data_IF_931639856079
#
_entry.id   IF_931639856079
#
_cell.length_a   1.000
_cell.length_b   1.000
_cell.length_c   1.000
_cell.angle_alpha   90.00
_cell.angle_beta   90.00
_cell.angle_gamma   90.00
#
_symmetry.space_group_name_H-M   'P 1'
#
loop_
_entity.id
_entity.type
_entity.pdbx_description
1 polymer ?
#
# COMPACT_ATOMS: atom_id res chain seq x y z
N UNK A 1 -17.42 19.57 33.44
CA UNK A 1 -15.41 19.37 33.08
C UNK A 1 -15.34 19.11 32.00
N UNK A 2 -14.41 19.44 30.89
CA UNK A 2 -14.11 18.86 29.79
C UNK A 2 -12.58 18.45 30.07
N UNK A 3 -12.75 17.12 29.42
CA UNK A 3 -11.82 16.90 29.21
C UNK A 3 -10.73 17.29 28.16
N UNK A 4 -9.77 17.35 28.26
CA UNK A 4 -8.85 18.21 27.70
C UNK A 4 -7.85 17.17 27.19
N UNK A 5 -8.54 16.41 25.81
CA UNK A 5 -8.46 15.58 24.86
C UNK A 5 -6.86 16.32 24.14
N UNK A 6 -5.38 15.67 24.80
CA UNK A 6 -4.21 16.16 24.45
C UNK A 6 -4.01 16.13 22.69
N UNK A 7 -4.19 16.89 21.72
CA UNK A 7 -3.81 16.81 20.73
C UNK A 7 -2.54 15.75 20.05
N UNK A 8 -2.56 14.72 19.56
CA UNK A 8 -1.49 13.46 19.43
C UNK A 8 -0.46 14.42 18.80
N UNK A 9 0.94 14.45 19.21
CA UNK A 9 2.39 15.13 18.40
C UNK A 9 2.55 14.71 17.12
N UNK A 10 1.76 15.37 16.53
CA UNK A 10 2.29 15.11 15.15
C UNK A 10 3.44 15.55 14.38
N UNK A 11 4.55 15.69 15.03
CA UNK A 11 5.84 15.98 14.71
C UNK A 11 6.74 14.72 14.47
N UNK A 12 6.52 13.35 14.91
CA UNK A 12 6.83 11.92 14.54
C UNK A 12 6.69 11.74 13.00
N UNK A 13 6.15 12.21 12.52
CA UNK A 13 6.06 11.50 10.67
C UNK A 13 7.54 12.38 10.69
N UNK A 14 7.82 11.54 10.24
CA UNK A 14 9.54 12.51 9.47
C UNK A 14 9.38 12.41 8.33
N UNK A 15 9.77 13.81 7.95
CA UNK A 15 9.09 14.08 6.68
C UNK A 15 10.26 13.30 5.54
N UNK A 16 9.80 12.30 4.99
CA UNK A 16 10.35 11.32 3.81
C UNK A 16 9.99 12.19 2.69
N UNK A 17 11.46 12.54 2.04
CA UNK A 17 11.60 12.90 0.63
C UNK A 17 11.12 11.99 -0.31
N UNK A 18 10.15 12.35 -1.26
CA UNK A 18 10.00 11.96 -2.36
C UNK A 18 11.14 11.23 -3.26
N UNK A 19 11.63 10.42 -3.56
CA UNK A 19 12.67 10.07 -4.21
C UNK A 19 12.73 11.11 -5.79
N UNK A 20 13.15 11.45 -6.36
CA UNK A 20 13.90 12.53 -7.16
C UNK A 20 13.65 11.68 -8.42
N UNK A 21 14.02 10.51 -8.65
CA UNK A 21 13.88 9.71 -9.75
C UNK A 21 12.52 9.08 -9.85
N UNK A 22 11.78 9.48 -9.13
CA UNK A 22 10.13 8.98 -9.48
C UNK A 22 9.57 10.13 -10.08
N UNK A 23 9.87 11.40 -10.76
CA UNK A 23 9.60 12.95 -10.72
C UNK A 23 9.70 12.55 -12.37
N UNK A 24 8.39 12.21 -13.36
CA UNK A 24 7.98 12.04 -14.70
C UNK A 24 9.09 13.35 -15.33
N UNK A 25 9.83 13.45 -16.61
CA UNK A 25 9.93 14.37 -17.11
C UNK A 25 9.53 15.23 -17.39
N UNK A 26 9.58 16.46 -17.49
CA UNK A 26 8.64 17.46 -17.75
C UNK A 26 8.22 17.37 -19.15
N UNK A 27 8.96 16.88 -20.01
CA UNK A 27 9.24 16.55 -21.86
C UNK A 27 7.74 15.63 -22.02
N UNK A 28 7.79 14.54 -21.06
CA UNK A 28 6.87 13.43 -21.06
C UNK A 28 5.59 14.14 -20.47
N UNK A 29 5.13 15.14 -20.08
CA UNK A 29 4.00 15.59 -19.36
C UNK A 29 3.17 15.85 -20.06
N UNK A 30 3.15 15.96 -21.13
CA UNK A 30 1.98 16.13 -22.20
C UNK A 30 1.29 15.26 -22.76
N UNK A 31 2.52 14.09 -22.90
CA UNK A 31 1.76 12.41 -23.81
C UNK A 31 0.97 11.59 -22.77
N UNK A 32 0.59 12.23 -21.74
CA UNK A 32 -0.04 11.99 -19.99
C UNK A 32 -1.14 12.41 -19.68
N UNK A 33 -1.11 13.85 -20.42
CA UNK A 33 -2.31 14.30 -19.76
C UNK A 33 -3.55 14.38 -20.70
N UNK A 34 -4.23 14.39 -19.80
CA UNK A 34 -6.37 14.58 -21.44
C UNK A 34 -5.88 15.37 -21.95
N UNK A 35 -6.10 15.04 -23.20
CA UNK A 35 -6.34 16.16 -23.99
C UNK A 35 -7.08 17.29 -24.26
N UNK A 36 -7.82 17.21 -23.34
CA UNK A 36 -9.17 18.32 -23.29
C UNK A 36 -8.38 19.43 -22.40
N UNK A 37 -7.35 19.08 -21.47
CA UNK A 37 -6.57 19.84 -20.99
C UNK A 37 -5.51 20.67 -21.74
N UNK A 38 -4.71 19.83 -22.48
CA UNK A 38 -4.10 20.03 -23.47
C UNK A 38 -4.56 21.63 -23.97
N UNK A 39 -5.85 21.17 -24.93
CA UNK A 39 -6.67 21.83 -25.38
C UNK A 39 -7.18 23.62 -24.52
N UNK A 40 -7.47 23.25 -23.46
CA UNK A 40 -7.83 24.32 -22.42
C UNK A 40 -6.83 25.30 -22.62
N UNK A 41 -5.92 24.43 -22.14
CA UNK A 41 -4.36 25.37 -22.10
C UNK A 41 -3.64 26.24 -23.39
N UNK A 42 -4.20 25.29 -24.90
CA UNK A 42 -4.31 26.19 -25.63
C UNK A 42 -5.16 27.74 -25.97
N UNK A 43 -6.31 27.34 -25.26
CA UNK A 43 -7.10 28.26 -25.60
C UNK A 43 -6.87 29.58 -24.72
N UNK A 44 -6.45 29.30 -23.65
CA UNK A 44 -6.03 30.46 -22.50
C UNK A 44 -4.93 31.05 -23.07
N UNK A 45 -3.52 30.38 -23.73
CA UNK A 45 -2.56 30.65 -24.28
C UNK A 45 -2.95 32.59 -25.10
N UNK A 46 -4.34 32.00 -25.76
CA UNK A 46 -4.80 32.75 -26.73
C UNK A 46 -5.03 34.08 -26.45
N UNK A 47 -6.31 33.68 -25.65
CA UNK A 47 -7.40 34.48 -24.72
C UNK A 47 -6.81 35.27 -23.49
N UNK A 48 -6.25 34.63 -23.38
CA UNK A 48 -5.20 35.42 -22.02
C UNK A 48 -5.08 34.72 -20.96
N UNK A 49 -4.39 34.80 -19.83
CA UNK A 49 -4.29 33.78 -18.51
C UNK A 49 -5.06 34.52 -17.70
N UNK A 50 -5.49 34.07 -16.79
CA UNK A 50 -6.27 34.79 -15.36
C UNK A 50 -5.67 33.24 -13.87
N UNK A 51 -5.44 34.16 -12.67
CA UNK A 51 -5.51 33.42 -11.51
C UNK A 51 -6.74 32.46 -11.18
N UNK A 52 -6.43 31.42 -10.76
CA UNK A 52 -7.47 29.98 -10.69
C UNK A 52 -7.32 30.22 -9.32
N UNK A 53 -8.52 29.28 -8.54
CA UNK A 53 -8.06 28.21 -7.48
C UNK A 53 -9.07 27.02 -7.60
N UNK A 54 -8.06 25.77 -7.51
CA UNK A 54 -8.37 24.34 -7.63
C UNK A 54 -8.78 23.91 -6.04
N UNK A 55 -10.00 23.59 -5.76
CA UNK A 55 -10.51 23.38 -4.64
C UNK A 55 -10.37 21.60 -5.02
N UNK A 56 -9.10 20.80 -4.18
CA UNK A 56 -9.46 19.13 -4.70
C UNK A 56 -10.02 18.12 -3.28
N UNK A 57 -10.77 17.59 -3.56
CA UNK A 57 -11.53 17.13 -2.70
C UNK A 57 -11.89 15.00 -3.25
N UNK A 58 -12.37 14.60 -2.19
CA UNK A 58 -12.57 12.73 -2.57
C UNK A 58 -13.72 12.63 -2.19
N UNK A 59 -14.77 11.86 -3.12
CA UNK A 59 -16.08 11.53 -3.41
C UNK A 59 -16.24 10.79 -2.02
N UNK A 60 -15.53 10.22 -1.31
CA UNK A 60 -15.58 9.47 -0.32
C UNK A 60 -14.24 10.01 1.09
N UNK A 61 -14.54 9.15 1.91
CA UNK A 61 -13.84 9.42 2.96
C UNK A 61 -12.53 9.03 2.87
N UNK A 62 -11.48 9.56 2.95
CA UNK A 62 -9.70 9.24 2.63
C UNK A 62 -9.23 9.58 4.20
N UNK A 63 -7.88 9.05 4.35
CA UNK A 63 -6.70 9.90 4.99
C UNK A 63 -5.92 10.77 3.94
N UNK A 64 -5.52 11.62 4.47
CA UNK A 64 -4.90 12.65 3.91
C UNK A 64 -3.27 12.31 3.62
N UNK A 65 -3.08 12.04 2.30
CA UNK A 65 -1.65 11.66 2.22
C UNK A 65 -1.00 12.36 0.76
N UNK A 66 -1.01 13.37 1.23
CA UNK A 66 -0.40 14.24 -0.28
C UNK A 66 0.38 14.64 -0.37
N UNK A 67 1.55 14.65 0.38
CA UNK A 67 2.96 14.89 -0.04
C UNK A 67 4.00 14.71 -1.37
N UNK A 68 3.13 13.36 -1.90
CA UNK A 68 4.09 13.11 -3.08
C UNK A 68 3.52 14.17 -3.99
N UNK A 69 1.99 13.91 -4.10
CA UNK A 69 1.74 14.75 -5.02
C UNK A 69 2.28 16.55 -5.21
N UNK A 70 2.14 16.82 -3.95
CA UNK A 70 2.04 18.08 -3.70
C UNK A 70 3.83 18.67 -3.41
N UNK A 71 4.62 17.63 -3.57
CA UNK A 71 6.17 17.48 -4.00
C UNK A 71 5.91 17.58 -5.42
N UNK A 72 5.81 16.71 -6.18
CA UNK A 72 5.80 16.93 -7.59
C UNK A 72 4.89 18.16 -8.03
N UNK A 73 3.99 18.39 -7.53
CA UNK A 73 3.53 19.88 -8.18
C UNK A 73 4.65 20.67 -8.12
N UNK A 74 4.82 20.98 -6.77
CA UNK A 74 6.33 22.17 -6.38
C UNK A 74 7.20 21.80 -7.46
N UNK A 75 7.57 21.11 -7.59
CA UNK A 75 8.89 20.70 -8.33
C UNK A 75 8.60 20.97 -9.98
N UNK A 76 7.27 20.52 -10.58
CA UNK A 76 7.00 21.11 -11.83
C UNK A 76 7.08 22.34 -11.91
N UNK A 77 6.29 23.21 -11.02
CA UNK A 77 6.19 24.56 -11.13
C UNK A 77 7.34 25.52 -11.29
N UNK A 78 8.43 25.07 -10.31
CA UNK A 78 9.78 25.51 -10.09
C UNK A 78 10.69 25.18 -12.05
N UNK A 79 10.50 24.22 -12.35
CA UNK A 79 10.65 23.77 -13.56
C UNK A 79 10.45 24.63 -14.72
N UNK A 80 8.98 25.42 -15.00
CA UNK A 80 8.49 26.27 -15.22
C UNK A 80 8.69 27.69 -14.76
N UNK A 81 9.69 28.23 -14.02
CA UNK A 81 9.96 28.98 -13.53
C UNK A 81 8.20 29.97 -12.73
N UNK A 82 7.26 29.29 -12.29
CA UNK A 82 6.38 29.69 -11.62
C UNK A 82 6.35 30.04 -10.41
N UNK A 83 4.94 30.63 -9.88
CA UNK A 83 4.57 30.17 -8.72
C UNK A 83 3.09 29.82 -8.03
N UNK A 84 3.08 29.18 -7.27
CA UNK A 84 1.48 28.72 -7.22
C UNK A 84 1.58 29.14 -5.82
N UNK A 85 -0.20 29.26 -5.07
CA UNK A 85 -0.13 29.17 -3.76
C UNK A 85 -0.94 27.66 -3.85
N UNK A 86 -0.04 26.87 -2.42
CA UNK A 86 -0.87 25.97 -1.77
C UNK A 86 -1.04 25.96 -0.28
N UNK A 87 -2.66 25.42 0.14
CA UNK A 87 -3.29 25.86 0.82
C UNK A 87 -3.78 24.60 1.42
N UNK A 88 -2.90 23.61 2.22
CA UNK A 88 -3.21 22.73 2.60
C UNK A 88 -4.76 23.02 4.04
N UNK A 89 -6.02 21.99 3.69
CA UNK A 89 -6.91 21.91 4.85
C UNK A 89 -6.66 20.80 5.97
N UNK A 90 -5.76 19.52 5.60
CA UNK A 90 -5.45 18.46 6.27
C UNK A 90 -3.71 18.25 6.25
N UNK A 91 -3.53 18.05 7.39
CA UNK A 91 -2.58 17.29 7.79
C UNK A 91 -2.00 16.13 7.26
N UNK A 92 -0.73 15.56 7.07
CA UNK A 92 -0.67 13.89 6.61
C UNK A 92 -1.40 13.44 7.83
N UNK A 93 -2.10 11.82 7.34
CA UNK A 93 -2.49 11.17 8.18
C UNK A 93 -4.05 11.57 8.86
N UNK A 94 -4.22 13.07 8.19
CA UNK A 94 -5.43 13.14 8.97
C UNK A 94 -6.47 12.29 8.11
N UNK A 95 -8.16 11.95 8.86
CA UNK A 95 -9.15 11.74 8.63
C UNK A 95 -9.65 12.93 7.66
N UNK A 96 -10.08 12.59 6.60
CA UNK A 96 -11.22 13.80 5.66
C UNK A 96 -12.38 13.01 5.23
N UNK A 97 -13.15 13.81 5.05
CA UNK A 97 -14.56 13.34 5.43
C UNK A 97 -14.66 13.81 3.36
N UNK A 98 -16.11 12.89 3.21
CA UNK A 98 -16.75 12.47 1.80
C UNK A 98 -16.78 14.72 1.51
N UNK A 99 -16.02 14.89 0.17
CA UNK A 99 -16.09 16.41 -0.37
C UNK A 99 -16.28 17.12 0.47
N UNK A 100 -14.85 17.14 1.59
CA UNK A 100 -14.12 17.93 2.07
C UNK A 100 -13.11 18.46 1.07
N UNK A 101 -12.65 19.61 0.94
CA UNK A 101 -11.90 20.24 0.76
C UNK A 101 -10.04 19.55 0.98
N UNK A 102 -9.41 18.56 0.18
CA UNK A 102 -7.81 18.34 1.33
C UNK A 102 -6.97 19.63 1.00
N UNK A 103 -7.35 20.41 -0.12
CA UNK A 103 -6.00 21.45 -0.45
C UNK A 103 -6.52 22.44 -1.42
N UNK A 104 -5.80 23.83 -1.25
CA UNK A 104 -6.98 24.34 -2.47
C UNK A 104 -4.95 25.06 -3.27
N UNK A 105 -5.45 25.36 -4.15
CA UNK A 105 -3.80 25.17 -5.22
C UNK A 105 -4.63 26.79 -6.32
N UNK A 106 -3.76 27.73 -5.60
CA UNK A 106 -3.98 28.94 -6.40
C UNK A 106 -2.88 29.20 -7.46
N UNK A 107 -3.15 30.23 -8.69
CA UNK A 107 -2.00 30.24 -9.97
C UNK A 107 -2.53 30.18 -10.80
N UNK A 108 -1.67 30.95 -12.01
CA UNK A 108 -2.25 31.22 -13.15
C UNK A 108 -2.44 29.78 -14.09
N UNK A 109 -3.73 29.86 -14.58
CA UNK A 109 -4.28 29.18 -15.72
C UNK A 109 -3.30 27.92 -16.15
N UNK A 110 -2.28 28.52 -16.84
CA UNK A 110 -1.80 28.37 -18.04
C UNK A 110 -0.86 27.61 -16.97
N UNK A 111 -0.39 27.63 -15.99
CA UNK A 111 0.65 26.38 -15.15
C UNK A 111 -0.06 25.75 -14.60
N UNK A 112 -1.22 25.28 -14.28
CA UNK A 112 -2.05 24.64 -13.75
C UNK A 112 -2.64 23.28 -14.66
N UNK A 113 -3.47 24.00 -15.46
CA UNK A 113 -4.78 23.35 -16.27
C UNK A 113 -3.71 22.19 -17.31
N UNK A 114 -2.91 21.98 -17.10
CA UNK A 114 -2.76 20.46 -17.92
C UNK A 114 -1.38 19.52 -16.36
N UNK A 115 -1.42 20.09 -15.43
CA UNK A 115 -0.86 19.46 -14.64
C UNK A 115 -2.43 18.38 -13.57
N UNK A 116 -3.59 18.81 -14.21
CA UNK A 116 -4.92 18.36 -13.75
C UNK A 116 -4.90 16.68 -13.41
N UNK A 117 -4.83 15.84 -14.57
CA UNK A 117 -4.52 14.85 -14.25
C UNK A 117 -3.47 13.36 -13.94
N UNK A 118 -2.28 14.57 -14.07
CA UNK A 118 -0.66 13.39 -13.00
C UNK A 118 -1.44 14.24 -11.48
N UNK A 119 -1.81 15.14 -11.19
CA UNK A 119 -1.95 15.28 -10.01
C UNK A 119 -3.14 14.79 -9.34
N UNK A 120 -3.87 14.59 -10.07
CA UNK A 120 -5.15 13.81 -9.81
C UNK A 120 -5.08 12.32 -9.12
N UNK A 121 -3.94 11.83 -10.15
CA UNK A 121 -3.70 10.30 -10.06
C UNK A 121 -3.04 10.10 -8.51
N UNK A 122 -2.07 10.68 -8.34
CA UNK A 122 -0.90 10.91 -7.13
C UNK A 122 -1.89 10.82 -6.44
N UNK A 123 -3.06 11.80 -6.30
CA UNK A 123 -3.50 12.28 -5.05
C UNK A 123 -4.44 10.70 -4.70
N UNK A 124 -5.57 10.59 -5.48
CA UNK A 124 -6.25 9.50 -5.26
C UNK A 124 -6.03 8.37 -4.67
N UNK A 125 -4.69 7.48 -5.87
CA UNK A 125 -3.93 6.40 -5.21
C UNK A 125 -3.78 6.39 -4.05
N UNK A 126 -2.89 7.23 -3.37
CA UNK A 126 -2.25 7.44 -2.31
C UNK A 126 -3.40 7.45 -0.92
N UNK A 127 -4.67 8.54 -1.34
CA UNK A 127 -5.25 9.08 -0.09
C UNK A 127 -5.93 7.59 0.04
N UNK A 128 -6.49 6.88 -1.20
CA UNK A 128 -7.16 5.68 -0.54
C UNK A 128 -6.24 4.00 -0.40
N UNK A 129 -5.50 4.45 -0.92
CA UNK A 129 -4.14 3.03 -0.29
C UNK A 129 -3.91 3.52 1.39
N UNK A 130 -3.92 4.56 1.93
CA UNK A 130 -3.89 5.14 3.14
C UNK A 130 -5.23 4.76 3.90
N UNK A 131 -5.81 5.44 3.53
CA UNK A 131 -7.61 4.51 4.26
C UNK A 131 -7.98 3.61 4.03
N UNK A 132 -7.52 2.59 2.85
CA UNK A 132 -7.11 0.89 3.26
C UNK A 132 -6.63 0.29 4.25
N UNK A 133 -5.18 1.02 4.39
CA UNK A 133 -4.22 -0.04 5.63
C UNK A 133 -4.65 0.93 6.55
N UNK A 134 -4.89 2.18 7.09
CA UNK A 134 -5.92 2.29 8.50
C UNK A 134 -6.73 1.52 8.91
N UNK A 135 -7.77 1.33 8.32
CA UNK A 135 -8.71 0.04 8.78
C UNK A 135 -8.37 -1.40 8.58
N UNK A 136 -7.89 -2.07 7.97
CA UNK A 136 -7.42 -2.99 7.72
C UNK A 136 -6.04 -3.34 9.73
N UNK A 137 -5.48 -2.17 9.76
CA UNK A 137 -4.60 -1.73 10.86
C UNK A 137 -5.41 -2.08 11.90
N UNK A 138 -6.55 -1.02 11.92
CA UNK A 138 -7.69 -0.75 13.14
C UNK A 138 -7.84 -2.25 13.29
N UNK A 139 -8.76 -2.89 12.54
CA UNK A 139 -9.21 -4.05 12.59
C UNK A 139 -8.35 -5.52 13.47
N UNK A 140 -7.08 -5.11 12.76
CA UNK A 140 -6.39 -6.47 13.19
C UNK A 140 -5.24 -5.87 14.02
N UNK A 141 -5.19 -4.93 15.12
CA UNK A 141 -4.15 -4.33 15.73
C UNK A 141 -3.05 -5.00 15.95
N UNK A 142 -2.87 -6.45 16.00
CA UNK A 142 -1.59 -6.89 16.65
C UNK A 142 -1.12 -8.02 15.53
N UNK A 143 -1.77 -7.78 14.70
CA UNK A 143 -1.60 -8.69 13.25
C UNK A 143 -0.09 -7.42 12.34
N UNK A 144 0.85 -8.33 11.97
CA UNK A 144 1.97 -7.16 11.50
C UNK A 144 1.07 -7.11 9.64
N UNK A 145 1.54 -6.15 8.76
CA UNK A 145 1.03 -6.09 7.42
C UNK A 145 2.79 -5.95 6.61
N UNK A 146 2.44 -6.99 5.55
CA UNK A 146 3.12 -6.49 4.43
C UNK A 146 2.49 -6.01 3.17
N UNK A 147 3.15 -5.23 2.43
CA UNK A 147 2.67 -4.78 1.28
C UNK A 147 3.44 -5.69 0.09
N UNK A 148 2.55 -6.20 -0.37
CA UNK A 148 3.33 -7.04 -1.77
C UNK A 148 2.35 -6.92 -2.76
N UNK A 149 1.53 -5.74 -3.01
CA UNK A 149 0.43 -5.28 -3.87
C UNK A 149 1.29 -4.75 -5.27
N UNK A 150 2.68 -4.78 -5.33
CA UNK A 150 3.44 -3.98 -6.55
C UNK A 150 3.61 -4.76 -7.85
N UNK A 151 3.21 -6.41 -7.94
CA UNK A 151 3.27 -6.71 -9.12
C UNK A 151 1.72 -6.22 -9.23
N UNK A 152 0.59 -6.41 -9.01
CA UNK A 152 -0.61 -6.01 -9.10
C UNK A 152 -1.30 -4.30 -9.35
N UNK A 153 -0.39 -3.28 -9.02
CA UNK A 153 -0.51 -2.36 -9.51
C UNK A 153 -0.45 -1.42 -11.38
N UNK A 154 -0.78 -0.22 -11.38
CA UNK A 154 -0.98 -0.34 -12.70
C UNK A 154 1.23 0.76 -12.95
N UNK A 155 1.72 0.23 -13.07
CA UNK A 155 3.04 0.68 -13.14
C UNK A 155 3.41 1.14 -11.61
N UNK A 156 4.98 1.35 -11.54
CA UNK A 156 5.51 1.65 -10.95
C UNK A 156 5.76 2.92 -9.67
N UNK A 157 5.01 3.77 -10.36
CA UNK A 157 4.74 5.16 -9.74
C UNK A 157 3.51 4.75 -8.39
N UNK A 158 2.28 3.49 -9.34
CA UNK A 158 1.42 3.45 -8.26
C UNK A 158 2.18 2.79 -7.25
N UNK A 159 2.66 1.83 -7.69
CA UNK A 159 3.36 0.86 -6.50
C UNK A 159 3.86 2.11 -4.97
N UNK A 160 4.66 2.73 -5.89
CA UNK A 160 5.38 3.47 -5.19
C UNK A 160 4.31 4.53 -4.14
N UNK A 161 3.62 5.07 -5.01
CA UNK A 161 2.32 5.79 -4.20
C UNK A 161 1.52 5.01 -3.02
N UNK A 162 1.01 3.70 -3.31
CA UNK A 162 0.54 3.05 -2.50
C UNK A 162 1.45 2.24 -1.89
N UNK A 163 2.71 2.05 -1.30
CA UNK A 163 3.99 1.72 -0.16
C UNK A 163 3.48 2.84 0.22
N UNK A 164 3.63 4.45 0.13
CA UNK A 164 3.51 5.76 0.64
C UNK A 164 2.07 5.37 1.93
N UNK A 165 1.03 5.58 0.66
CA UNK A 165 -0.26 5.68 1.64
C UNK A 165 -0.43 4.53 2.49
N UNK A 166 -0.04 2.89 2.62
CA UNK A 166 0.28 2.11 3.58
C UNK A 166 0.79 2.87 4.57
N UNK A 167 1.88 2.69 4.82
CA UNK A 167 3.12 3.53 5.34
C UNK A 167 2.09 4.90 6.41
N UNK A 168 1.78 5.53 5.89
CA UNK A 168 0.95 6.91 6.54
C UNK A 168 -0.64 6.19 6.90
N UNK A 169 -1.48 5.95 6.68
CA UNK A 169 -2.43 5.15 7.26
C UNK A 169 -2.24 4.71 8.29
N UNK A 170 -0.99 3.30 8.52
CA UNK A 170 -0.35 2.27 9.35
C UNK A 170 0.33 3.05 10.36
N UNK A 171 0.91 4.30 10.22
CA UNK A 171 1.80 5.06 11.37
C UNK A 171 0.64 6.03 11.95
N UNK A 172 -0.50 6.24 11.74
CA UNK A 172 -1.59 7.20 12.43
C UNK A 172 -2.18 5.75 14.03
N UNK A 173 -2.37 4.92 13.10
CA UNK A 173 -3.43 3.88 14.05
C UNK A 173 -1.80 3.20 14.86
N UNK A 174 -0.70 3.09 14.62
CA UNK A 174 0.24 2.40 15.65
C UNK A 174 0.20 3.82 16.97
N UNK A 175 0.34 5.30 16.56
CA UNK A 175 0.39 6.00 17.34
C UNK A 175 -0.54 6.07 18.26
N UNK A 176 -1.64 5.74 17.83
CA UNK A 176 -3.05 6.25 18.74
C UNK A 176 -3.81 4.99 19.50
N UNK A 177 -3.02 3.85 18.83
CA UNK A 177 -3.83 2.44 19.51
C UNK A 177 -2.80 1.88 19.96
N UNK A 178 -1.67 2.08 19.65
CA UNK A 178 -0.40 0.77 19.81
C UNK A 178 -0.39 -0.45 18.88
N UNK A 179 -0.79 -0.09 17.49
CA UNK A 179 -0.82 -1.45 16.70
C UNK A 179 0.63 -1.82 16.15
N UNK A 180 0.76 -2.98 15.61
CA UNK A 180 1.56 -3.29 14.90
C UNK A 180 2.02 -2.67 13.28
N UNK A 181 1.03 -3.20 12.39
CA UNK A 181 0.80 -2.31 11.32
C UNK A 181 1.59 -2.59 10.18
N UNK A 182 1.39 -2.12 8.87
CA UNK A 182 2.48 -2.09 7.86
C UNK A 182 4.12 -2.15 8.38
N UNK A 183 4.68 -3.43 8.43
CA UNK A 183 6.14 -3.49 8.26
C UNK A 183 7.01 -3.57 7.36
N UNK A 184 6.62 -3.46 6.41
CA UNK A 184 6.99 -3.51 4.88
C UNK A 184 6.77 -4.15 3.90
N UNK A 185 7.33 -3.38 2.44
CA UNK A 185 6.91 -3.53 1.28
C UNK A 185 7.57 -4.45 0.67
N UNK A 186 7.15 -5.15 -0.74
CA UNK A 186 7.90 -6.04 -1.35
C UNK A 186 9.31 -5.62 -2.42
N UNK A 187 9.33 -4.36 -2.42
CA UNK A 187 10.35 -3.72 -3.34
C UNK A 187 11.15 -3.00 -2.64
N UNK A 188 12.69 -2.90 -2.93
CA UNK A 188 13.56 -2.38 -2.31
C UNK A 188 13.52 -0.73 -2.57
N UNK A 189 12.47 -0.37 -3.44
CA UNK A 189 12.78 1.20 -3.54
C UNK A 189 11.76 2.28 -2.87
N UNK A 190 10.81 1.30 -2.30
CA UNK A 190 9.94 1.72 -1.30
C UNK A 190 10.58 1.26 0.24
N UNK A 191 11.34 0.30 0.34
CA UNK A 191 11.24 -0.24 1.77
C UNK A 191 12.34 0.85 2.93
N UNK A 192 12.75 1.67 2.22
CA UNK A 192 12.87 2.99 3.63
C UNK A 192 11.80 3.66 4.31
N UNK A 193 10.72 3.61 3.55
CA UNK A 193 9.18 4.06 4.01
C UNK A 193 8.71 3.43 5.53
N UNK A 194 9.46 1.92 5.57
CA UNK A 194 9.45 1.25 6.29
C UNK A 194 10.38 0.63 7.22
N UNK A 195 11.23 1.88 7.60
CA UNK A 195 12.34 1.93 7.79
C UNK A 195 13.65 0.32 7.80
N UNK A 196 13.34 -0.77 6.83
CA UNK A 196 14.04 -1.26 6.20
C UNK A 196 14.92 -0.85 4.67
N UNK A 197 16.36 -1.68 4.41
CA UNK A 197 17.12 -1.65 3.80
C UNK A 197 16.69 -2.38 2.42
N UNK A 198 16.10 -2.98 2.55
CA UNK A 198 15.61 -3.82 1.47
C UNK A 198 13.63 -4.39 1.21
N UNK A 199 13.63 -4.46 0.26
CA UNK A 199 12.53 -5.36 0.19
C UNK A 199 12.19 -6.40 0.94
N UNK A 200 10.51 -6.68 1.51
CA UNK A 200 10.41 -7.71 2.40
C UNK A 200 9.86 -8.86 1.68
N UNK A 201 10.08 -9.82 1.53
CA UNK A 201 9.80 -10.97 0.71
C UNK A 201 9.75 -12.25 1.26
N UNK A 202 9.26 -13.85 0.48
CA UNK A 202 9.22 -14.91 1.01
C UNK A 202 9.27 -15.81 -0.44
N UNK A 203 9.44 -16.97 -0.49
CA UNK A 203 9.61 -18.28 -1.84
C UNK A 203 7.93 -17.87 -2.41
N UNK A 204 8.24 -17.37 -3.66
CA UNK A 204 7.29 -17.38 -4.56
C UNK A 204 6.25 -19.03 -4.84
N UNK A 205 5.42 -19.55 -5.19
CA UNK A 205 4.91 -20.30 -6.22
C UNK A 205 5.45 -20.98 -7.41
N UNK A 206 6.31 -20.23 -7.65
CA UNK A 206 7.23 -20.81 -8.83
C UNK A 206 8.29 -21.14 -8.24
N UNK A 207 9.05 -20.96 -7.50
CA UNK A 207 10.16 -21.76 -6.45
C UNK A 207 9.75 -23.15 -6.32
N UNK A 208 8.41 -23.43 -5.74
CA UNK A 208 7.95 -24.62 -5.25
C UNK A 208 7.48 -25.51 -6.02
N UNK A 209 7.17 -25.04 -7.42
CA UNK A 209 6.79 -25.57 -8.58
C UNK A 209 7.93 -26.02 -9.54
N UNK A 210 9.44 -25.22 -9.65
CA UNK A 210 10.36 -25.41 -10.16
C UNK A 210 11.29 -26.79 -9.15
N UNK A 211 11.02 -26.65 -7.67
CA UNK A 211 11.35 -27.79 -6.42
C UNK A 211 10.77 -29.35 -6.97
N UNK A 212 9.61 -29.15 -7.29
CA UNK A 212 8.94 -30.92 -7.30
C UNK A 212 8.49 -30.98 -5.74
N UNK A 213 8.62 -29.99 -4.89
CA UNK A 213 8.20 -30.80 -3.92
C UNK A 213 8.34 -28.92 -2.67
N UNK A 214 7.39 -29.02 -1.89
CA UNK A 214 7.45 -28.11 -0.64
C UNK A 214 9.03 -28.19 0.31
N UNK A 215 9.09 -29.43 0.35
CA UNK A 215 9.98 -29.90 0.90
C UNK A 215 11.42 -29.25 0.46
N UNK A 216 11.53 -29.60 -0.40
CA UNK A 216 12.59 -29.60 -1.85
C UNK A 216 12.81 -27.78 -1.57
N UNK A 217 11.85 -27.33 -2.12
CA UNK A 217 11.83 -25.92 -2.48
C UNK A 217 12.30 -24.88 -1.00
N UNK A 218 12.03 -25.15 0.39
CA UNK A 218 12.78 -24.76 1.71
C UNK A 218 13.45 -25.03 1.75
N UNK A 219 14.28 -26.49 1.31
CA UNK A 219 15.75 -26.78 1.83
C UNK A 219 16.14 -26.02 1.02
N UNK A 220 16.39 -25.59 -0.79
CA UNK A 220 16.82 -24.93 -1.55
C UNK A 220 17.11 -23.35 -1.08
N UNK A 221 15.69 -22.85 -0.65
CA UNK A 221 15.81 -21.23 -0.54
C UNK A 221 16.77 -21.49 0.77
N UNK A 222 16.82 -22.56 2.19
CA UNK A 222 17.47 -22.14 3.45
C UNK A 222 18.97 -22.38 2.98
N UNK A 223 19.52 -22.85 2.22
CA UNK A 223 20.50 -23.01 1.88
C UNK A 223 21.45 -22.25 1.34
N UNK A 224 20.19 -21.35 -0.02
CA UNK A 224 20.80 -20.35 -0.37
C UNK A 224 20.65 -19.22 0.05
N UNK A 225 20.07 -18.74 1.32
CA UNK A 225 19.70 -17.40 2.15
C UNK A 225 20.07 -18.29 3.53
N UNK A 226 20.79 -18.73 4.09
CA UNK A 226 21.53 -19.19 5.37
C UNK A 226 20.81 -18.22 6.70
N UNK A 227 20.95 -17.03 6.09
CA UNK A 227 20.61 -16.17 7.28
C UNK A 227 19.61 -15.44 7.67
N UNK A 228 18.68 -15.89 6.87
CA UNK A 228 17.14 -15.23 6.21
C UNK A 228 16.31 -16.09 6.72
N UNK A 229 15.43 -15.67 8.03
CA UNK A 229 14.16 -15.85 8.54
C UNK A 229 13.33 -17.07 7.06
N UNK A 230 13.19 -18.12 7.48
CA UNK A 230 12.31 -19.05 6.73
C UNK A 230 10.76 -19.15 6.74
N UNK A 231 10.39 -18.55 5.75
CA UNK A 231 9.29 -18.65 5.30
C UNK A 231 8.37 -19.09 4.34
N UNK A 232 7.85 -20.36 4.55
CA UNK A 232 7.66 -21.85 3.65
C UNK A 232 6.57 -21.82 2.78
N UNK A 233 5.83 -21.20 1.80
CA UNK A 233 4.61 -21.50 1.01
C UNK A 233 4.20 -22.68 1.02
N UNK A 234 3.30 -23.15 1.64
CA UNK A 234 2.51 -24.44 1.82
C UNK A 234 1.62 -25.11 0.74
N UNK A 235 0.87 -24.29 0.43
CA UNK A 235 -0.59 -24.10 -0.56
C UNK A 235 -0.49 -25.26 -2.33
N UNK A 236 0.88 -25.51 -2.85
CA UNK A 236 0.95 -25.00 -4.19
C UNK A 236 0.48 -26.66 -4.40
N UNK A 237 0.65 -27.79 -3.62
CA UNK A 237 0.06 -28.96 -3.80
C UNK A 237 -1.23 -29.63 -3.32
N UNK A 238 -2.07 -28.62 -2.97
CA UNK A 238 -2.91 -28.61 -1.94
C UNK A 238 -3.26 -29.80 -0.69
N UNK A 239 -1.76 -29.34 0.16
CA UNK A 239 -1.22 -30.34 1.11
C UNK A 239 -1.13 -29.38 2.05
N UNK A 240 -1.76 -28.46 2.93
CA UNK A 240 -1.39 -27.42 3.50
C UNK A 240 -1.04 -27.56 5.06
N UNK A 241 -1.69 -28.93 5.50
CA UNK A 241 -1.28 -29.32 6.79
C UNK A 241 -0.16 -30.18 6.73
N UNK A 242 0.03 -31.25 5.78
CA UNK A 242 0.46 -31.97 5.70
C UNK A 242 2.32 -31.59 5.32
N UNK A 243 1.89 -31.22 4.31
CA UNK A 243 3.44 -30.40 4.31
C UNK A 243 3.91 -29.51 5.29
N UNK A 244 3.14 -28.43 5.59
CA UNK A 244 3.25 -27.57 7.13
C UNK A 244 3.84 -28.45 8.17
N UNK A 245 3.26 -29.40 8.47
CA UNK A 245 3.92 -30.96 9.55
C UNK A 245 5.19 -31.28 8.88
N UNK A 246 5.48 -31.49 8.09
CA UNK A 246 7.15 -31.81 7.34
C UNK A 246 7.16 -30.76 7.43
N UNK A 247 7.49 -29.85 7.06
CA UNK A 247 8.15 -28.31 6.70
C UNK A 247 8.66 -28.09 8.40
N UNK A 248 7.68 -28.04 9.22
CA UNK A 248 8.11 -28.12 11.00
C UNK A 248 8.77 -28.93 11.48
N UNK A 249 8.43 -30.47 11.31
CA UNK A 249 9.69 -31.12 11.79
C UNK A 249 11.15 -31.16 10.83
N UNK A 250 11.20 -30.91 9.39
CA UNK A 250 12.46 -30.67 8.78
C UNK A 250 13.21 -29.29 9.45
N UNK A 251 12.57 -28.60 9.66
CA UNK A 251 13.10 -27.45 10.18
C UNK A 251 12.84 -27.06 11.55
N UNK A 252 12.67 -28.06 12.38
CA UNK A 252 12.40 -27.82 13.82
C UNK A 252 12.90 -26.92 14.66
N UNK A 253 14.71 -26.58 14.79
CA UNK A 253 15.40 -25.95 14.87
C UNK A 253 15.21 -24.33 14.54
N UNK A 254 14.43 -24.34 13.71
CA UNK A 254 14.17 -22.44 13.19
C UNK A 254 12.75 -22.57 13.86
N UNK A 255 12.20 -23.60 13.75
CA UNK A 255 10.87 -23.53 14.57
C UNK A 255 10.53 -23.48 16.18
N UNK A 256 11.92 -23.78 16.47
CA UNK A 256 12.40 -23.77 17.84
C UNK A 256 12.50 -22.04 18.43
N UNK A 257 13.48 -21.84 17.27
CA UNK A 257 14.13 -19.98 17.00
C UNK A 257 13.24 -19.28 16.93
N UNK A 258 11.45 -19.88 16.27
CA UNK A 258 11.32 -18.41 16.14
C UNK A 258 11.31 -17.69 14.70
N UNK A 259 12.24 -18.60 14.10
CA UNK A 259 12.95 -18.11 12.88
C UNK A 259 12.41 -19.08 11.20
N UNK A 260 11.06 -19.74 11.72
CA UNK A 260 9.98 -20.29 10.93
C UNK A 260 8.96 -19.91 10.36
N UNK A 261 8.52 -19.78 9.06
CA UNK A 261 6.91 -19.30 9.54
C UNK A 261 6.46 -20.08 7.96
N UNK A 262 4.69 -20.31 8.09
CA UNK A 262 4.35 -21.02 7.30
C UNK A 262 3.33 -19.91 6.43
N UNK A 263 3.41 -20.23 5.06
CA UNK A 263 2.92 -19.01 4.44
C UNK A 263 1.71 -19.63 3.79
N UNK A 264 0.04 -18.86 3.80
CA UNK A 264 -0.72 -19.96 2.59
C UNK A 264 -0.68 -18.03 2.11
N UNK A 265 -1.39 -18.65 0.80
CA UNK A 265 -1.14 -18.02 -0.63
C UNK A 265 -2.12 -17.88 -1.22
N UNK A 266 -3.53 -18.95 -1.10
CA UNK A 266 -4.48 -19.79 -1.64
C UNK A 266 -5.75 -18.65 -1.96
N UNK A 267 -6.11 -18.67 -3.08
CA UNK A 267 -7.41 -17.98 -3.58
C UNK A 267 -8.70 -18.43 -2.55
N UNK A 268 -9.52 -17.73 -2.28
CA UNK A 268 -10.47 -17.93 -1.55
C UNK A 268 -12.07 -19.08 -1.99
N UNK A 269 -11.72 -19.52 -3.27
CA UNK A 269 -12.68 -20.66 -3.71
C UNK A 269 -11.93 -21.96 -3.79
N UNK A 270 -10.56 -22.02 -2.80
CA UNK A 270 -9.97 -23.76 -2.22
C UNK A 270 -10.13 -23.42 -0.96
N UNK A 271 -10.95 -25.05 -0.55
CA UNK A 271 -10.39 -25.35 0.80
C UNK A 271 -9.36 -26.23 1.19
N UNK A 272 -9.21 -25.78 2.75
CA UNK A 272 -7.76 -26.21 3.28
C UNK A 272 -8.10 -28.33 2.86
N UNK A 273 -6.32 -28.48 2.85
CA UNK A 273 -6.30 -30.35 3.07
C UNK A 273 -7.30 -30.83 4.19
N UNK A 274 -7.82 -31.83 3.20
CA UNK A 274 -9.11 -33.00 3.86
C UNK A 274 -10.68 -31.94 3.99
N UNK A 275 -10.48 -30.95 3.87
CA UNK A 275 -11.99 -30.10 3.77
C UNK A 275 -12.40 -30.67 1.95
N UNK A 276 -13.82 -31.20 2.48
CA UNK A 276 -14.70 -31.45 1.14
C UNK A 276 -15.56 -30.37 1.33
N UNK A 277 -16.12 -29.75 -0.30
CA UNK A 277 -17.15 -28.75 -0.32
C UNK A 277 -18.23 -28.97 0.35
N UNK A 278 -18.87 -30.07 0.45
CA UNK A 278 -19.97 -30.76 1.40
C UNK A 278 -20.10 -30.57 2.65
N UNK A 279 -19.08 -30.91 2.85
CA UNK A 279 -18.85 -31.21 4.75
C UNK A 279 -18.22 -29.70 5.05
N UNK A 280 -17.42 -28.90 4.16
CA UNK A 280 -17.13 -26.95 4.26
C UNK A 280 -18.82 -26.34 5.04
N UNK A 281 -19.44 -26.90 3.79
CA UNK A 281 -20.63 -26.25 3.39
C UNK A 281 -21.41 -26.69 5.48
N UNK A 282 -21.23 -27.64 5.72
CA UNK A 282 -22.59 -28.65 6.65
C UNK A 282 -21.87 -27.53 8.07
N UNK A 283 -20.71 -27.42 8.07
CA UNK A 283 -19.62 -26.88 9.44
C UNK A 283 -20.19 -25.40 9.00
N UNK A 284 -20.15 -24.72 8.08
CA UNK A 284 -21.21 -23.26 7.30
C UNK A 284 -22.56 -22.95 8.00
N UNK A 285 -23.03 -24.04 7.94
CA UNK A 285 -24.83 -23.63 8.20
C UNK A 285 -24.80 -23.72 9.46
N UNK A 286 -23.80 -24.75 10.48
CA UNK A 286 -24.18 -25.07 12.27
C UNK A 286 -23.47 -23.48 12.77
N UNK A 287 -22.10 -22.59 12.59
CA UNK A 287 -22.01 -21.94 13.02
C UNK A 287 -22.22 -20.83 12.13
N UNK A 288 -21.89 -19.36 12.67
CA UNK A 288 -22.24 -17.92 12.30
C UNK A 288 -21.34 -18.03 11.03
N UNK A 289 -21.76 -17.50 10.20
CA UNK A 289 -21.35 -16.71 8.74
C UNK A 289 -19.66 -16.54 8.87
N UNK A 290 -19.68 -15.00 10.24
CA UNK A 290 -18.36 -14.30 10.08
C UNK A 290 -17.10 -15.03 11.07
N UNK A 291 -17.82 -16.39 11.98
CA UNK A 291 -16.72 -17.55 12.45
C UNK A 291 -15.58 -18.71 11.39
N UNK A 292 -16.46 -18.74 10.48
CA UNK A 292 -16.06 -19.60 9.52
C UNK A 292 -15.93 -19.06 8.32
N UNK A 293 -15.88 -17.86 7.68
CA UNK A 293 -14.25 -17.09 6.93
C UNK A 293 -13.10 -17.45 7.33
N UNK A 294 -12.56 -17.88 8.14
CA UNK A 294 -10.89 -18.56 8.37
C UNK A 294 -10.67 -20.13 8.02
N UNK A 295 -12.00 -20.54 7.38
CA UNK A 295 -11.68 -21.82 6.86
C UNK A 295 -11.50 -22.22 5.10
N UNK A 296 -12.21 -21.12 4.73
CA UNK A 296 -12.02 -20.93 3.46
C UNK A 296 -10.56 -20.54 3.45
N UNK A 297 -9.62 -20.72 2.46
CA UNK A 297 -8.10 -20.45 2.49
C UNK A 297 -8.27 -18.74 1.82
N UNK A 298 -8.62 -17.93 1.92
CA UNK A 298 -9.51 -17.36 1.27
C UNK A 298 -7.78 -16.14 1.99
N UNK A 299 -6.41 -15.87 1.74
CA UNK A 299 -5.84 -15.27 2.42
C UNK A 299 -5.16 -14.47 1.61
N UNK A 300 -6.05 -13.33 0.74
CA UNK A 300 -5.64 -12.08 0.69
C UNK A 300 -5.29 -11.11 2.07
N UNK A 301 -5.45 -11.32 3.01
CA UNK A 301 -5.16 -10.92 4.12
C UNK A 301 -3.97 -11.31 5.27
N UNK A 302 -2.98 -11.44 4.48
CA UNK A 302 -1.68 -11.04 5.21
C UNK A 302 -1.00 -9.85 5.50
#
# INVERSE_FOLDING_TARGET
MAENKKKPNINLIKKVSWPNDLRPNPDQLSSVTDTYFLRTRDVVAEFGDTEVTYAIFMRRPVISALNPALDWLQHIIKERKGNVNINRCFEEGSDVGAGEPMVYISGSMLLLVDLETALLQKIGATCVAAYNARSMVESLRQTSFLAMDARHCAGTDMADLMAYGAYIGSQRVKSEMNAIGFIGCATDKTAHLFQNTKGLGTMPHALVGYAGSTLKAAEMFHSTWPDQPLTVLIDYFGKEITDGLMICRSFKHLANNGTLSLRLDTHGGRYIEGLDVAGSYAVLERNAPESIRGYRLSLIHI
#
